data_IF_220843735142
#
_entry.id   IF_220843735142
#
_cell.length_a   1.000
_cell.length_b   1.000
_cell.length_c   1.000
_cell.angle_alpha   90.00
_cell.angle_beta   90.00
_cell.angle_gamma   90.00
#
_symmetry.space_group_name_H-M   'P 1'
#
loop_
_entity.id
_entity.type
_entity.pdbx_description
1 polymer ?
#
# COMPACT_ATOMS: atom_id res chain seq x y z
N UNK A 1 0.19 6.85 5.15
CA UNK A 1 -0.51 6.04 5.08
C UNK A 1 -1.83 5.98 5.43
N UNK A 2 -3.12 6.57 5.19
CA UNK A 2 -4.76 6.63 5.81
C UNK A 2 -4.90 5.47 4.75
N UNK A 3 -5.39 4.66 6.09
CA UNK A 3 -6.57 3.58 5.75
C UNK A 3 -7.96 3.91 6.91
N UNK A 4 -9.23 4.14 6.06
CA UNK A 4 -10.26 4.11 7.09
C UNK A 4 -10.89 3.20 6.55
N UNK A 5 -10.86 2.05 7.89
CA UNK A 5 -12.29 1.24 7.89
C UNK A 5 -11.82 0.59 9.48
N UNK A 6 -13.19 1.12 10.06
CA UNK A 6 -13.45 -0.08 11.64
C UNK A 6 -13.74 -1.12 11.60
N UNK A 7 -13.36 -2.29 11.53
CA UNK A 7 -13.41 -3.67 11.28
C UNK A 7 -12.61 -4.57 12.10
N UNK A 8 -13.22 -6.29 12.20
CA UNK A 8 -12.08 -7.14 12.93
C UNK A 8 -12.27 -8.06 11.76
N UNK A 9 -10.66 -8.72 11.35
CA UNK A 9 -10.61 -9.72 10.48
C UNK A 9 -9.89 -8.84 9.22
N UNK A 10 -10.29 -9.21 8.07
CA UNK A 10 -9.87 -9.28 6.41
C UNK A 10 -10.58 -7.84 6.03
N UNK A 11 -10.87 -6.96 5.28
CA UNK A 11 -11.26 -6.25 4.85
C UNK A 11 -10.47 -5.47 3.34
N UNK A 12 -11.67 -4.70 2.66
CA UNK A 12 -10.67 -4.30 1.70
C UNK A 12 -10.91 -2.36 2.10
N UNK A 13 -9.78 -2.08 1.78
CA UNK A 13 -9.90 -0.29 1.98
C UNK A 13 -9.12 0.31 0.84
N UNK A 14 -9.57 1.53 0.59
CA UNK A 14 -8.65 2.54 0.10
C UNK A 14 -7.92 2.87 0.94
N UNK A 15 -6.59 2.97 0.29
CA UNK A 15 -5.04 2.95 0.55
C UNK A 15 -4.41 4.11 0.10
N UNK A 16 -4.13 5.67 0.63
CA UNK A 16 -3.35 6.62 0.17
C UNK A 16 -2.07 6.39 0.57
N UNK A 17 -1.22 6.53 -0.70
CA UNK A 17 0.48 6.58 -0.54
C UNK A 17 1.08 7.42 -1.71
N UNK A 18 2.31 8.14 -1.20
CA UNK A 18 3.15 8.79 -2.40
C UNK A 18 2.37 9.38 -3.46
N UNK A 19 1.36 10.06 -3.16
CA UNK A 19 0.46 11.17 -4.25
C UNK A 19 -0.69 9.72 -5.13
N UNK A 20 -0.65 8.19 -5.11
CA UNK A 20 -1.62 7.13 -5.32
C UNK A 20 -2.25 7.19 -4.50
N UNK A 21 -3.38 7.01 -5.26
CA UNK A 21 -5.07 5.90 -4.40
C UNK A 21 -5.39 4.60 -5.33
N UNK A 22 -5.15 3.64 -4.38
CA UNK A 22 -5.53 2.04 -4.70
C UNK A 22 -6.97 1.40 -3.37
N UNK A 23 -7.30 0.32 -4.13
CA UNK A 23 -7.77 -0.30 -3.07
C UNK A 23 -7.22 -1.73 -2.20
N UNK A 24 -6.85 -1.90 -1.53
CA UNK A 24 -6.12 -3.50 -1.21
C UNK A 24 -6.76 -4.08 0.24
N UNK A 25 -5.84 -4.99 -0.05
CA UNK A 25 -6.53 -6.51 1.03
C UNK A 25 -6.20 -5.77 2.46
N UNK A 26 -6.11 -5.64 3.36
CA UNK A 26 -6.06 -5.98 5.02
C UNK A 26 -6.34 -6.35 5.37
N UNK A 27 -5.28 -6.66 7.21
CA UNK A 27 -5.56 -6.94 8.15
C UNK A 27 -5.79 -5.94 8.81
N UNK A 28 -7.03 -6.13 9.65
CA UNK A 28 -7.21 -4.52 11.28
C UNK A 28 -6.59 -5.27 12.12
N UNK A 29 -5.73 -4.58 12.53
CA UNK A 29 -5.35 -4.54 14.02
C UNK A 29 -5.91 -4.33 14.89
N UNK A 30 -5.27 -4.12 16.45
CA UNK A 30 -5.71 -3.94 17.58
C UNK A 30 -6.31 -2.49 17.36
N UNK A 31 -6.63 -1.86 17.65
CA UNK A 31 -7.22 0.11 17.47
C UNK A 31 -5.60 0.85 18.43
N UNK A 32 -5.01 1.61 17.28
CA UNK A 32 -4.26 2.35 17.44
C UNK A 32 -2.96 1.86 16.47
N UNK A 33 -3.39 0.30 16.35
CA UNK A 33 -2.00 -0.04 15.32
C UNK A 33 -1.41 0.83 14.37
N UNK A 34 -0.45 0.61 14.23
CA UNK A 34 0.38 1.51 13.01
C UNK A 34 0.18 0.42 11.72
N UNK A 35 -0.47 1.48 10.58
CA UNK A 35 -0.68 0.76 9.61
C UNK A 35 0.94 0.50 9.09
N UNK A 36 1.02 -0.81 8.28
CA UNK A 36 1.93 -1.42 7.31
C UNK A 36 1.66 -1.75 6.24
N UNK A 37 2.32 -0.95 5.12
CA UNK A 37 2.15 -1.55 3.75
C UNK A 37 3.27 -2.48 3.43
N UNK A 38 2.88 -3.78 3.19
CA UNK A 38 3.39 -4.66 2.49
C UNK A 38 3.79 -4.67 1.37
N UNK A 39 5.02 -4.94 0.51
CA UNK A 39 5.91 -4.83 -0.54
C UNK A 39 5.18 -5.31 -1.88
N UNK A 40 4.15 -6.51 -1.74
CA UNK A 40 3.56 -6.78 -2.60
C UNK A 40 2.14 -5.52 -3.14
N UNK A 41 1.80 -4.94 -1.94
CA UNK A 41 1.06 -3.52 -2.21
C UNK A 41 1.63 -2.44 -2.95
N UNK A 42 3.12 -2.60 -2.27
CA UNK A 42 3.74 -1.48 -3.23
C UNK A 42 3.76 -1.68 -4.94
N UNK A 43 4.16 -3.25 -5.01
CA UNK A 43 4.63 -3.51 -6.46
C UNK A 43 3.43 -3.43 -7.13
N UNK A 44 2.54 -4.02 -6.93
CA UNK A 44 0.60 -3.71 -7.61
C UNK A 44 0.50 -2.56 -8.52
N UNK A 45 1.19 -0.94 -7.82
CA UNK A 45 0.92 -0.27 -8.26
C UNK A 45 2.19 0.78 -8.69
N UNK A 46 3.74 -0.61 -8.99
CA UNK A 46 4.37 -0.18 -9.61
C UNK A 46 5.39 0.74 -9.15
N UNK A 47 5.55 0.75 -7.57
CA UNK A 47 6.57 1.14 -7.09
C UNK A 47 7.19 -0.27 -6.23
N UNK A 48 8.39 0.10 -6.42
CA UNK A 48 9.48 -1.13 -6.08
C UNK A 48 10.39 -1.17 -5.11
N UNK A 49 10.62 -1.42 -3.87
CA UNK A 49 11.43 -1.34 -2.42
C UNK A 49 12.82 -1.69 -3.04
N UNK A 50 14.10 -0.72 -2.87
CA UNK A 50 15.51 -0.74 -2.99
C UNK A 50 15.54 -1.16 -1.34
N UNK A 51 16.28 -2.47 -1.05
CA UNK A 51 16.57 -2.88 0.26
C UNK A 51 18.01 -2.70 0.87
N UNK A 52 18.71 -2.03 -0.34
CA UNK A 52 20.01 -1.60 -0.46
C UNK A 52 19.97 -0.37 0.24
N UNK A 53 19.49 0.62 -0.50
CA UNK A 53 19.57 1.63 0.25
C UNK A 53 18.36 2.51 0.80
N UNK A 54 17.44 1.55 1.44
CA UNK A 54 16.19 1.60 2.19
C UNK A 54 15.25 3.00 0.77
N UNK A 55 14.92 2.54 0.04
CA UNK A 55 14.20 3.57 -0.78
C UNK A 55 12.96 2.96 -1.47
N UNK A 56 12.07 3.78 -1.92
CA UNK A 56 10.97 3.36 -2.53
C UNK A 56 11.12 3.77 -3.74
N UNK A 57 11.14 3.24 -5.14
CA UNK A 57 11.28 3.66 -6.59
C UNK A 57 9.97 3.41 -7.50
N UNK A 58 9.72 4.40 -7.81
CA UNK A 58 8.45 4.50 -8.67
C UNK A 58 9.18 3.46 -10.19
N UNK A 59 8.44 2.35 -10.46
CA UNK A 59 8.64 1.98 -11.81
C UNK A 59 8.16 3.25 -13.26
N UNK A 60 8.48 2.98 -14.31
CA UNK A 60 8.45 3.72 -15.55
C UNK A 60 7.10 3.29 -15.95
N UNK A 61 5.93 4.17 -16.06
CA UNK A 61 4.66 3.89 -16.32
C UNK A 61 4.96 3.49 -17.55
N UNK A 62 4.29 2.13 -18.12
CA UNK A 62 3.97 1.84 -19.36
C UNK A 62 2.76 2.43 -20.14
N UNK A 63 3.01 3.34 -21.25
CA UNK A 63 1.50 3.53 -21.77
C UNK A 63 0.41 2.72 -22.52
N UNK A 64 -0.74 2.87 -22.16
CA UNK A 64 -1.37 2.29 -22.85
C UNK A 64 -1.72 2.24 -23.81
N UNK A 65 -1.78 1.07 -24.68
CA UNK A 65 -2.33 1.28 -26.56
C UNK A 65 -3.46 1.34 -26.35
#
# INVERSE_FOLDING_TARGET
MKADVGGKGIGLVRIEFMGETTAGRIIFGAPGSEPLLGVTALESVGVMVDPTNKTLQRLPAIPLK
#
